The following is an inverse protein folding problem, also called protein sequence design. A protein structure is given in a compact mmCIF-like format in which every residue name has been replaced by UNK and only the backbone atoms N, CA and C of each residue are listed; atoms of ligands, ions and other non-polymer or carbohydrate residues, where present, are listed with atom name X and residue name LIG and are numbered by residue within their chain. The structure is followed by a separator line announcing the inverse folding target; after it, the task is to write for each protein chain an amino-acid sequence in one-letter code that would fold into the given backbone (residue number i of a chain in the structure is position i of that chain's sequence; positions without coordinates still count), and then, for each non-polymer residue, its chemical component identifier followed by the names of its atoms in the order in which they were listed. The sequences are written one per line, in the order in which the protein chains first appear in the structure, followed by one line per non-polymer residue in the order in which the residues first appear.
data_IF_030347628572
#
_entry.id   IF_030347628572
#
_cell.length_a   1.000
_cell.length_b   1.000
_cell.length_c   1.000
_cell.angle_alpha   90.00
_cell.angle_beta   90.00
_cell.angle_gamma   90.00
#
_symmetry.space_group_name_H-M   'P 1'
#
loop_
_entity.id
_entity.type
_entity.pdbx_description
1 polymer ?
#
# COMPACT_ATOMS: atom_id res chain seq x y z
N UNK A 1 30.87 18.91 -35.04
CA UNK A 1 30.47 18.09 -36.38
C UNK A 1 30.66 16.51 -35.60
N UNK A 2 30.48 16.35 -33.92
CA UNK A 2 30.60 14.98 -33.57
C UNK A 2 29.02 14.46 -32.89
N UNK A 3 28.05 15.42 -32.77
CA UNK A 3 26.84 14.91 -31.95
C UNK A 3 25.89 14.67 -33.06
N UNK A 4 26.00 14.50 -33.90
CA UNK A 4 24.21 13.70 -35.23
C UNK A 4 25.12 11.71 -35.13
N UNK A 5 26.40 11.56 -34.96
CA UNK A 5 26.39 10.59 -34.99
C UNK A 5 25.89 9.63 -33.75
N UNK A 6 26.01 10.45 -32.37
CA UNK A 6 25.61 10.11 -31.10
C UNK A 6 24.23 9.49 -31.51
N UNK A 7 23.25 10.45 -31.61
CA UNK A 7 21.89 10.46 -31.80
C UNK A 7 21.40 9.29 -32.57
N UNK A 8 22.06 8.87 -33.37
CA UNK A 8 21.39 7.77 -34.36
C UNK A 8 21.56 6.61 -33.98
N UNK A 9 23.21 6.34 -32.97
CA UNK A 9 23.38 5.20 -32.31
C UNK A 9 22.12 4.64 -31.41
N UNK A 10 22.16 5.54 -30.46
CA UNK A 10 20.63 6.02 -29.30
C UNK A 10 19.68 5.52 -30.02
N UNK A 11 19.32 5.64 -30.80
CA UNK A 11 17.44 4.93 -31.74
C UNK A 11 17.98 3.48 -31.98
N UNK A 12 19.06 3.60 -32.55
CA UNK A 12 19.15 2.24 -32.66
C UNK A 12 18.96 1.28 -31.81
N UNK A 13 20.04 1.51 -30.65
CA UNK A 13 19.42 0.86 -29.16
C UNK A 13 18.23 0.58 -28.51
N UNK A 14 17.61 1.48 -29.07
CA UNK A 14 16.18 2.14 -28.09
C UNK A 14 15.09 0.89 -28.98
N UNK A 15 15.35 0.57 -30.49
CA UNK A 15 14.26 -0.09 -31.03
C UNK A 15 15.28 -1.44 -30.80
N UNK A 16 16.09 -1.25 -30.57
CA UNK A 16 16.54 -3.36 -30.59
C UNK A 16 16.21 -3.58 -28.75
N UNK A 17 16.10 -2.71 -28.48
CA UNK A 17 15.66 -2.74 -26.87
C UNK A 17 14.19 -2.98 -26.56
N UNK A 18 13.08 -2.52 -27.19
CA UNK A 18 12.30 -2.34 -27.61
C UNK A 18 11.66 -3.97 -28.22
N UNK A 19 12.49 -4.23 -29.33
CA UNK A 19 12.03 -5.29 -30.11
C UNK A 19 12.33 -6.74 -28.91
N UNK A 20 13.27 -6.52 -28.26
CA UNK A 20 13.97 -7.61 -27.55
C UNK A 20 12.86 -8.16 -25.60
N UNK A 21 12.50 -6.81 -25.76
CA UNK A 21 11.47 -6.53 -24.42
C UNK A 21 9.81 -7.06 -25.15
N UNK A 22 9.70 -6.76 -26.17
CA UNK A 22 8.55 -7.52 -26.45
C UNK A 22 8.24 -8.99 -26.70
N UNK A 23 9.71 -9.42 -27.41
CA UNK A 23 9.67 -10.81 -27.65
C UNK A 23 9.56 -11.69 -26.14
N UNK A 24 10.29 -10.73 -25.36
CA UNK A 24 10.28 -11.33 -23.86
C UNK A 24 8.84 -11.31 -22.93
N UNK A 25 7.80 -10.30 -23.41
CA UNK A 25 6.77 -10.52 -23.11
C UNK A 25 6.18 -11.34 -23.71
N UNK A 26 6.01 -11.80 -24.55
CA UNK A 26 4.93 -12.44 -25.65
C UNK A 26 5.53 -13.84 -24.91
N UNK A 27 6.78 -14.40 -24.83
CA UNK A 27 7.58 -15.10 -24.12
C UNK A 27 7.20 -15.48 -22.77
N UNK A 28 6.66 -14.50 -22.07
CA UNK A 28 6.13 -14.22 -20.66
C UNK A 28 4.48 -14.94 -20.72
N UNK A 29 3.74 -14.31 -21.74
CA UNK A 29 2.33 -14.19 -21.66
C UNK A 29 1.96 -15.73 -22.09
N UNK A 30 3.08 -16.35 -22.96
CA UNK A 30 2.60 -17.85 -23.76
C UNK A 30 2.59 -18.51 -22.66
N UNK A 31 3.84 -18.02 -21.06
CA UNK A 31 4.39 -18.90 -20.09
C UNK A 31 3.31 -18.76 -19.44
N UNK A 32 2.74 -17.79 -18.82
CA UNK A 32 1.36 -17.45 -17.91
C UNK A 32 0.10 -18.15 -18.55
N UNK A 33 -0.16 -18.22 -20.03
CA UNK A 33 -1.36 -19.20 -20.41
C UNK A 33 -1.11 -19.97 -20.19
N UNK A 34 -0.01 -20.85 -20.42
CA UNK A 34 0.27 -22.52 -19.96
C UNK A 34 0.12 -22.89 -18.45
N UNK A 35 0.62 -21.76 -17.81
CA UNK A 35 0.63 -21.80 -16.03
C UNK A 35 -1.02 -21.66 -15.58
N UNK A 36 -1.77 -21.03 -16.09
CA UNK A 36 -3.11 -20.41 -15.50
C UNK A 36 -4.40 -20.39 -17.08
N UNK A 37 -3.97 -21.00 -17.89
CA UNK A 37 -5.13 -21.54 -18.73
C UNK A 37 -5.52 -22.71 -18.97
N UNK A 38 -4.83 -23.62 -18.33
CA UNK A 38 -5.47 -24.96 -17.83
C UNK A 38 -6.19 -24.71 -16.25
N UNK A 39 -6.80 -24.25 -16.42
CA UNK A 39 -7.99 -24.31 -15.35
C UNK A 39 -9.40 -25.00 -16.28
N UNK A 40 -9.74 -26.00 -15.57
CA UNK A 40 -10.94 -26.93 -16.31
C UNK A 40 -11.05 -27.96 -17.81
N UNK A 41 -10.42 -28.81 -16.78
CA UNK A 41 -10.68 -29.95 -18.46
C UNK A 41 -10.92 -31.57 -17.30
N UNK A 42 -12.06 -31.90 -17.22
CA UNK A 42 -12.60 -32.97 -16.36
C UNK A 42 -11.79 -33.83 -15.27
N UNK A 43 -12.89 -33.55 -14.09
CA UNK A 43 -13.02 -34.26 -12.76
C UNK A 43 -14.80 -35.07 -12.71
N UNK A 44 -15.40 -35.42 -14.28
CA UNK A 44 -16.61 -35.67 -14.36
C UNK A 44 -16.29 -36.93 -13.65
N UNK A 45 -16.25 -37.58 -12.58
CA UNK A 45 -16.15 -38.77 -12.57
C UNK A 45 -16.41 -38.67 -10.76
N UNK A 46 -17.89 -39.53 -10.42
CA UNK A 46 -17.87 -39.10 -8.87
C UNK A 46 -16.81 -40.04 -8.03
N UNK A 47 -17.14 -39.63 -6.88
CA UNK A 47 -15.88 -40.54 -5.96
C UNK A 47 -14.70 -40.31 -5.21
N UNK A 48 -14.53 -38.84 -5.51
CA UNK A 48 -13.03 -38.11 -5.26
C UNK A 48 -13.48 -37.01 -4.34
N UNK A 49 -14.53 -36.68 -3.65
CA UNK A 49 -14.85 -35.76 -2.01
C UNK A 49 -14.40 -37.24 -0.84
N UNK A 50 -13.34 -37.63 -1.28
CA UNK A 50 -12.85 -38.05 0.37
C UNK A 50 -12.57 -37.27 1.47
N UNK A 51 -13.30 -36.65 2.42
CA UNK A 51 -12.94 -36.16 3.96
C UNK A 51 -12.13 -35.36 3.76
N UNK A 52 -11.64 -33.87 3.71
CA UNK A 52 -11.26 -33.23 4.07
C UNK A 52 -12.02 -32.72 5.18
N UNK A 53 -11.17 -33.13 6.04
CA UNK A 53 -11.69 -32.82 8.10
C UNK A 53 -12.49 -31.41 8.18
N UNK A 54 -13.53 -31.75 8.61
CA UNK A 54 -14.13 -30.72 9.73
C UNK A 54 -13.49 -30.00 10.85
N UNK A 55 -12.80 -28.86 10.24
CA UNK A 55 -12.19 -27.80 11.49
C UNK A 55 -11.46 -27.37 10.74
N UNK A 56 -10.70 -27.25 9.16
CA UNK A 56 -9.79 -25.90 9.10
C UNK A 56 -10.91 -25.63 7.94
N UNK A 57 -10.78 -24.08 8.81
CA UNK A 57 -11.55 -22.79 8.03
C UNK A 57 -10.87 -22.67 6.21
N UNK A 58 -11.19 -22.55 5.32
CA UNK A 58 -10.62 -22.53 4.08
C UNK A 58 -10.88 -21.00 4.01
N UNK A 59 -9.56 -20.63 4.41
CA UNK A 59 -9.34 -19.07 4.12
C UNK A 59 -9.70 -18.74 2.67
N UNK A 60 -10.21 -18.31 1.71
CA UNK A 60 -10.21 -17.76 0.09
C UNK A 60 -8.97 -17.11 -0.09
N UNK A 61 -8.48 -16.54 0.86
CA UNK A 61 -6.98 -16.04 0.47
C UNK A 61 -5.85 -16.58 0.50
N UNK A 62 -5.95 -17.76 0.86
CA UNK A 62 -4.53 -19.28 0.86
C UNK A 62 -4.01 -19.10 -0.79
N UNK A 63 -5.06 -19.27 -1.31
CA UNK A 63 -4.32 -19.79 -2.70
C UNK A 63 -3.52 -18.11 -3.29
N UNK A 64 -3.90 -16.96 -3.20
CA UNK A 64 -3.34 -16.02 -2.80
C UNK A 64 -2.15 -15.41 -1.60
N UNK A 65 -1.89 -16.45 -0.74
CA UNK A 65 -1.61 -16.09 0.21
C UNK A 65 0.09 -15.79 -0.07
N UNK A 66 0.66 -17.08 -1.45
CA UNK A 66 1.75 -16.94 -1.45
C UNK A 66 2.15 -16.20 -2.87
N UNK A 67 1.52 -14.86 -3.64
CA UNK A 67 1.47 -14.42 -4.68
C UNK A 67 1.32 -12.75 -3.79
N UNK A 68 0.46 -12.20 -2.67
CA UNK A 68 0.48 -11.34 -2.15
C UNK A 68 2.03 -10.25 -2.60
N UNK A 69 2.58 -9.32 -2.66
CA UNK A 69 3.63 -8.73 -2.97
C UNK A 69 4.32 -7.55 -1.04
N UNK A 70 3.56 -8.85 0.08
CA UNK A 70 3.52 -7.81 1.42
C UNK A 70 4.15 -8.55 1.90
N UNK A 71 4.94 -7.44 2.81
CA UNK A 71 5.93 -8.06 4.08
C UNK A 71 4.88 -9.24 5.16
N UNK A 72 3.96 -9.35 4.85
CA UNK A 72 3.06 -10.27 6.19
C UNK A 72 3.76 -11.93 6.30
N UNK A 73 4.49 -12.50 4.98
CA UNK A 73 5.06 -13.45 5.07
C UNK A 73 6.53 -13.72 5.85
N UNK A 74 7.05 -12.72 5.84
CA UNK A 74 8.21 -12.35 6.62
C UNK A 74 7.74 -12.27 7.89
N UNK A 75 7.00 -11.56 8.67
CA UNK A 75 6.69 -11.47 9.68
C UNK A 75 5.30 -12.78 10.41
N UNK A 76 5.23 -13.57 9.86
CA UNK A 76 3.85 -14.44 10.00
C UNK A 76 4.64 -15.59 11.46
N UNK A 77 5.95 -15.84 11.35
CA UNK A 77 6.53 -16.66 12.35
C UNK A 77 6.88 -15.66 13.74
N UNK A 78 6.79 -14.79 13.70
CA UNK A 78 7.11 -13.81 15.39
C UNK A 78 5.64 -13.80 16.05
N UNK A 79 4.17 -13.96 15.60
CA UNK A 79 3.27 -14.05 15.92
C UNK A 79 2.65 -12.63 16.73
N UNK A 80 2.64 -12.41 17.81
CA UNK A 80 1.71 -11.31 18.49
C UNK A 80 3.03 -9.92 18.52
N UNK A 81 4.40 -10.18 18.40
CA UNK A 81 5.66 -9.29 18.29
C UNK A 81 5.73 -8.89 17.10
N UNK A 82 5.56 -9.48 15.61
CA UNK A 82 5.48 -9.59 14.55
C UNK A 82 4.96 -7.63 14.15
N UNK A 83 4.26 -7.31 14.45
CA UNK A 83 3.44 -6.11 14.23
C UNK A 83 4.35 -4.75 14.92
N UNK A 84 4.74 -5.44 15.90
CA UNK A 84 5.82 -4.09 16.88
C UNK A 84 7.38 -4.33 15.39
N UNK A 85 8.00 -5.12 15.24
CA UNK A 85 8.87 -5.29 14.48
C UNK A 85 9.00 -4.66 13.36
N UNK A 86 7.48 -4.89 12.39
CA UNK A 86 7.08 -4.02 11.18
C UNK A 86 7.17 -2.99 11.97
N UNK A 87 6.60 -2.20 12.75
CA UNK A 87 6.76 -1.14 12.97
C UNK A 87 8.07 -0.07 13.31
N UNK A 88 8.86 -1.11 14.08
CA UNK A 88 9.82 -0.41 14.15
C UNK A 88 11.05 -0.48 13.03
N UNK A 89 10.70 -1.43 12.32
CA UNK A 89 11.43 -1.32 10.93
C UNK A 89 11.01 -0.51 9.37
N UNK A 90 9.72 -0.13 9.69
CA UNK A 90 9.03 0.96 9.32
C UNK A 90 9.71 2.56 9.43
N UNK A 91 9.49 2.64 11.06
CA UNK A 91 10.63 3.74 11.17
C UNK A 91 11.96 4.00 10.47
N UNK A 92 12.55 3.00 10.99
CA UNK A 92 13.97 2.84 10.38
C UNK A 92 14.17 3.25 8.87
N UNK A 93 13.11 2.53 8.24
CA UNK A 93 13.13 3.24 6.85
C UNK A 93 12.43 4.88 7.14
N UNK A 94 11.61 5.11 7.51
CA UNK A 94 11.41 6.18 7.66
C UNK A 94 12.98 7.38 8.13
N UNK A 95 13.54 6.92 8.51
CA UNK A 95 14.73 7.82 9.19
C UNK A 95 15.51 8.18 8.58
N UNK A 96 15.89 6.92 7.21
CA UNK A 96 16.83 6.89 6.58
C UNK A 96 16.38 7.10 5.44
N UNK A 97 15.41 7.88 5.20
CA UNK A 97 14.44 8.35 3.88
C UNK A 97 14.75 9.88 4.42
N UNK A 98 14.69 10.37 5.34
CA UNK A 98 14.95 11.70 6.24
C UNK A 98 16.01 11.96 5.84
N UNK A 99 17.23 11.00 6.11
CA UNK A 99 18.40 10.93 6.19
C UNK A 99 18.79 11.69 5.17
N UNK A 100 18.06 10.81 3.50
CA UNK A 100 19.13 10.44 2.30
C UNK A 100 17.99 12.31 1.97
N UNK A 101 16.68 12.46 2.13
CA UNK A 101 16.31 13.93 1.91
C UNK A 101 17.36 15.19 2.11
N UNK A 102 17.35 14.88 3.16
CA UNK A 102 18.69 15.78 4.21
C UNK A 102 19.60 15.89 2.76
N UNK A 103 20.51 14.66 3.00
CA UNK A 103 21.62 14.82 2.05
C UNK A 103 21.43 15.62 0.55
N UNK A 104 20.27 15.62 -0.06
CA UNK A 104 19.47 16.07 -1.44
C UNK A 104 19.27 17.49 -1.35
N UNK A 105 19.26 17.68 0.30
CA UNK A 105 18.94 19.29 0.85
C UNK A 105 20.13 20.31 0.86
N UNK A 106 21.27 19.31 0.99
CA UNK A 106 22.70 20.07 0.97
C UNK A 106 23.18 20.12 -0.25
N UNK A 107 22.51 20.02 -1.43
CA UNK A 107 23.40 20.72 -2.62
C UNK A 107 21.78 21.64 -3.50
N UNK A 108 20.39 21.67 -2.85
CA UNK A 108 19.30 22.08 -2.98
C UNK A 108 19.19 23.52 -2.76
N UNK A 109 19.64 23.40 -1.06
CA UNK A 109 19.25 24.41 0.33
C UNK A 109 17.63 24.44 -0.13
N UNK A 110 16.83 23.81 0.34
CA UNK A 110 15.69 24.56 0.13
C UNK A 110 15.00 24.75 1.55
N UNK A 111 14.35 25.87 1.90
CA UNK A 111 13.46 25.79 3.31
C UNK A 111 12.80 24.93 3.59
N UNK A 112 11.90 24.43 1.97
CA UNK A 112 10.53 23.87 1.98
C UNK A 112 10.99 22.10 3.08
N UNK A 113 12.43 21.61 1.58
CA UNK A 113 12.56 20.55 2.26
C UNK A 113 13.17 20.20 3.84
N UNK A 114 13.68 21.39 4.39
CA UNK A 114 14.09 21.70 5.84
C UNK A 114 12.83 21.42 7.02
N UNK A 115 11.55 22.03 6.38
CA UNK A 115 10.56 22.00 7.26
C UNK A 115 9.89 21.00 6.92
N UNK A 116 9.70 20.64 5.59
CA UNK A 116 9.56 19.08 5.58
C UNK A 116 10.09 17.66 6.53
N UNK A 117 11.34 18.17 6.41
CA UNK A 117 12.10 17.55 7.21
C UNK A 117 11.67 17.35 8.67
N UNK A 118 11.88 18.78 9.24
CA UNK A 118 11.55 18.82 10.69
C UNK A 118 9.94 18.52 11.10
N UNK A 119 9.76 18.56 10.41
CA UNK A 119 8.00 18.30 11.00
C UNK A 119 7.57 16.65 10.86
N UNK A 120 8.30 15.64 9.87
CA UNK A 120 8.29 14.45 10.17
C UNK A 120 8.70 14.17 11.11
N UNK A 121 10.27 14.84 11.16
CA UNK A 121 10.56 14.30 12.72
C UNK A 121 10.18 14.52 14.19
N UNK A 122 9.49 15.93 14.18
CA UNK A 122 8.59 15.95 15.04
C UNK A 122 7.29 15.13 15.40
N UNK A 123 6.68 14.19 13.77
CA UNK A 123 5.71 13.79 14.41
C UNK A 123 6.18 11.91 14.21
N UNK A 124 7.33 11.82 14.32
CA UNK A 124 7.71 9.95 13.96
C UNK A 124 7.02 9.22 14.86
N UNK A 125 6.88 10.17 16.51
CA UNK A 125 6.37 9.10 16.96
C UNK A 125 4.21 8.67 16.87
N UNK A 126 3.86 9.34 15.89
CA UNK A 126 2.84 9.42 15.47
C UNK A 126 2.45 8.23 13.99
N UNK A 127 3.62 8.36 13.45
CA UNK A 127 3.98 7.25 12.18
C UNK A 127 4.36 6.12 12.80
N UNK A 128 4.83 5.88 14.51
CA UNK A 128 5.34 5.07 14.54
C UNK A 128 3.98 4.00 15.30
N UNK A 129 2.82 5.17 16.30
CA UNK A 129 1.64 4.09 16.50
C UNK A 129 0.69 3.83 15.76
N UNK A 130 0.99 4.45 14.46
CA UNK A 130 -0.18 4.56 13.32
C UNK A 130 0.49 3.20 12.70
N UNK A 131 1.66 2.80 12.45
CA UNK A 131 1.98 1.82 12.13
C UNK A 131 1.38 0.36 12.45
N UNK A 132 1.85 0.85 14.15
CA UNK A 132 1.71 0.05 14.80
C UNK A 132 0.05 -0.83 15.12
N UNK A 133 -0.66 0.24 15.34
CA UNK A 133 -2.10 0.05 15.17
C UNK A 133 -2.33 -0.48 14.08
N UNK A 134 -2.07 -0.09 13.04
CA UNK A 134 -2.35 -0.73 11.31
C UNK A 134 -1.57 -2.22 11.36
N UNK A 135 -0.42 -2.28 11.79
CA UNK A 135 -0.27 -3.40 11.84
C UNK A 135 -1.00 -4.70 12.88
N UNK A 136 -1.39 -4.07 13.97
CA UNK A 136 -2.09 -5.19 14.80
C UNK A 136 -3.43 -5.50 14.56
N UNK A 137 -4.20 -4.67 13.52
CA UNK A 137 -5.64 -4.13 12.57
C UNK A 137 -4.97 -5.71 11.82
N UNK A 138 -4.02 -5.49 10.98
CA UNK A 138 -3.76 -6.78 10.09
C UNK A 138 -3.79 -7.86 10.28
N UNK A 139 -3.15 -7.67 11.53
CA UNK A 139 -2.97 -9.37 12.20
C UNK A 139 -3.99 -9.69 12.88
N UNK A 140 -4.86 -9.02 13.53
CA UNK A 140 -6.41 -9.40 13.77
C UNK A 140 -7.24 -9.70 12.88
N UNK A 141 -7.06 -9.16 11.45
CA UNK A 141 -8.29 -9.22 10.41
C UNK A 141 -7.70 -10.56 9.59
N UNK A 142 -6.30 -11.07 10.02
CA UNK A 142 -6.14 -12.68 9.31
C UNK A 142 -6.07 -13.99 10.22
N UNK A 143 -6.46 -13.33 11.96
CA UNK A 143 -6.27 -14.53 12.60
C UNK A 143 -8.02 -14.94 12.71
N UNK A 144 -8.74 -13.99 12.38
CA UNK A 144 -10.49 -13.84 12.89
C UNK A 144 -11.02 -13.29 11.40
N UNK A 145 -12.16 -14.03 11.24
CA UNK A 145 -12.82 -14.19 10.23
C UNK A 145 -13.67 -12.90 10.83
N UNK A 146 -14.36 -13.16 11.88
CA UNK A 146 -15.19 -12.02 12.88
C UNK A 146 -13.97 -10.39 12.93
N UNK A 147 -13.04 -10.51 13.61
CA UNK A 147 -12.63 -9.13 13.18
C UNK A 147 -12.18 -8.71 11.78
N UNK A 148 -12.24 -9.76 11.26
CA UNK A 148 -12.06 -8.97 9.48
C UNK A 148 -13.13 -8.25 9.06
N UNK A 149 -14.48 -8.78 9.58
CA UNK A 149 -16.04 -7.82 8.90
C UNK A 149 -16.13 -6.84 9.97
N UNK A 150 -15.69 -6.42 10.96
CA UNK A 150 -15.35 -5.41 12.20
C UNK A 150 -14.44 -4.38 12.02
N UNK A 151 -13.36 -5.04 11.83
CA UNK A 151 -12.07 -4.19 11.87
C UNK A 151 -11.55 -3.55 10.47
N UNK A 152 -12.11 -4.40 9.50
CA UNK A 152 -11.25 -3.64 8.07
C UNK A 152 -12.05 -2.02 7.97
N UNK A 153 -13.61 -2.41 8.08
CA UNK A 153 -14.10 -0.72 7.41
C UNK A 153 -13.02 0.37 8.32
N UNK A 154 -12.85 -0.13 9.53
CA UNK A 154 -11.94 0.89 10.52
C UNK A 154 -10.68 1.12 10.31
N UNK A 155 -10.04 -0.31 9.71
CA UNK A 155 -8.38 -0.02 8.73
C UNK A 155 -8.23 0.56 8.18
N UNK A 156 -9.26 0.65 6.93
CA UNK A 156 -9.57 1.81 5.79
C UNK A 156 -9.65 3.17 5.76
N UNK A 157 -10.91 3.32 6.90
CA UNK A 157 -11.30 4.84 7.52
C UNK A 157 -9.80 5.50 8.18
N UNK A 158 -9.57 4.67 9.41
CA UNK A 158 -8.18 5.94 9.81
C UNK A 158 -6.88 5.30 8.66
N UNK A 159 -6.77 4.39 7.75
CA UNK A 159 -5.77 4.74 7.00
C UNK A 159 -6.24 6.24 5.79
N UNK A 160 -7.21 6.36 5.17
CA UNK A 160 -7.99 7.24 4.41
C UNK A 160 -7.58 8.91 5.38
N UNK A 161 -8.22 8.92 6.44
CA UNK A 161 -8.17 9.91 7.87
C UNK A 161 -6.64 10.23 7.69
N UNK A 162 -5.59 9.28 8.14
CA UNK A 162 -3.75 9.73 8.27
C UNK A 162 -3.68 10.34 6.70
N UNK A 163 -3.95 9.34 5.92
CA UNK A 163 -3.19 10.34 4.72
C UNK A 163 -3.83 11.32 4.25
N UNK A 164 -5.21 12.21 4.36
CA UNK A 164 -6.01 13.66 5.08
C UNK A 164 -5.19 14.42 5.62
N UNK A 165 -4.75 13.50 6.91
CA UNK A 165 -3.72 14.18 7.67
C UNK A 165 -2.68 14.73 7.41
N UNK A 166 -1.73 13.48 6.72
CA UNK A 166 -0.82 14.36 6.05
C UNK A 166 -0.75 15.47 4.91
N UNK A 167 -1.74 15.02 4.10
CA UNK A 167 -1.83 16.19 2.88
C UNK A 167 -2.49 17.32 3.22
N UNK A 168 -3.22 17.49 4.03
CA UNK A 168 -3.96 18.61 4.59
C UNK A 168 -2.36 19.24 4.78
N UNK A 169 -1.42 19.06 5.85
CA UNK A 169 -0.63 19.27 6.36
C UNK A 169 0.23 19.80 5.46
N UNK A 170 0.75 18.81 4.05
CA UNK A 170 1.49 19.35 3.20
C UNK A 170 0.80 20.36 2.64
N UNK A 171 -0.52 20.59 2.63
CA UNK A 171 -1.03 21.84 1.66
C UNK A 171 -0.95 22.98 2.67
N UNK A 172 -0.80 23.09 3.86
CA UNK A 172 -0.92 24.51 4.60
C UNK A 172 0.88 25.04 4.86
N UNK A 173 1.91 23.44 4.49
CA UNK A 173 3.24 23.80 4.53
C UNK A 173 3.53 24.59 3.27
N UNK A 174 3.06 24.38 2.02
CA UNK A 174 3.24 24.53 0.35
C UNK A 174 2.78 25.83 0.17
N UNK A 175 1.54 25.89 0.66
CA UNK A 175 0.55 27.19 0.30
C UNK A 175 1.66 28.43 1.76
N UNK A 176 1.62 28.06 2.83
CA UNK A 176 2.46 29.57 3.58
C UNK A 176 3.88 29.67 2.66
N UNK A 177 4.85 28.99 2.28
CA UNK A 177 5.94 29.10 1.66
C UNK A 177 5.96 29.61 0.27
N UNK A 178 4.58 29.21 -0.70
CA UNK A 178 3.88 29.79 -1.80
C UNK A 178 3.42 30.87 -1.57
N UNK A 179 3.08 31.50 -0.48
CA UNK A 179 2.49 32.62 -0.60
C UNK A 179 0.88 32.64 -0.96
N UNK A 180 0.33 31.01 -1.33
CA UNK A 180 -0.78 31.08 -1.63
C UNK A 180 -2.30 30.80 -0.81
N UNK A 181 -2.55 32.08 -0.22
CA UNK A 181 -3.77 31.32 0.94
C UNK A 181 -4.95 30.30 0.54
N UNK A 182 -5.15 29.98 -1.05
CA UNK A 182 -6.23 28.66 -1.24
C UNK A 182 -5.45 27.26 -0.32
N UNK A 183 -4.11 27.19 -0.60
CA UNK A 183 -3.60 25.95 -0.24
C UNK A 183 -3.79 26.31 1.18
N UNK A 184 -3.33 27.28 1.89
CA UNK A 184 -3.59 27.47 3.49
C UNK A 184 -4.66 27.23 4.06
N UNK A 185 -5.49 27.45 3.36
CA UNK A 185 -7.35 27.64 3.80
C UNK A 185 -7.64 25.71 3.55
N UNK A 186 -7.56 25.55 2.52
CA UNK A 186 -7.83 24.03 2.26
C UNK A 186 -7.37 22.79 3.28
N UNK A 187 -5.76 23.50 3.28
CA UNK A 187 -5.15 22.59 4.86
C UNK A 187 -5.63 22.70 6.26
N UNK A 188 -5.62 23.81 6.19
CA UNK A 188 -6.64 24.47 7.51
C UNK A 188 -8.07 23.67 7.48
N UNK A 189 -8.68 23.77 6.58
CA UNK A 189 -10.42 23.11 6.43
C UNK A 189 -10.31 21.40 6.09
N UNK A 190 -9.38 20.95 6.03
CA UNK A 190 -9.23 19.50 5.52
C UNK A 190 -8.94 19.29 7.48
N UNK A 191 -7.82 19.54 7.65
CA UNK A 191 -7.88 19.28 9.06
C UNK A 191 -8.48 19.43 10.04
N UNK A 192 -9.52 20.90 10.26
CA UNK A 192 -10.44 20.73 11.10
C UNK A 192 -11.58 20.22 10.76
N UNK A 193 -11.73 19.33 9.70
CA UNK A 193 -12.70 18.57 8.94
C UNK A 193 -11.98 16.18 9.39
N UNK A 194 -11.23 16.04 9.64
CA UNK A 194 -10.25 14.93 10.06
C UNK A 194 -11.45 13.71 10.52
N UNK A 195 -12.63 14.14 11.75
CA UNK A 195 -13.51 13.48 12.80
C UNK A 195 -14.22 12.68 11.73
N UNK A 196 -14.98 13.76 10.74
CA UNK A 196 -15.96 13.98 9.89
C UNK A 196 -15.55 13.02 8.69
N UNK A 197 -14.24 13.09 8.43
CA UNK A 197 -13.83 12.37 7.37
C UNK A 197 -13.39 10.62 7.73
N UNK A 198 -12.97 10.55 9.01
CA UNK A 198 -13.05 9.28 9.29
C UNK A 198 -14.59 8.63 9.45
N UNK A 199 -15.66 9.73 10.51
CA UNK A 199 -17.00 8.39 10.60
C UNK A 199 -17.02 8.51 9.20
N UNK A 200 -17.32 9.50 8.09
CA UNK A 200 -17.79 8.85 6.69
C UNK A 200 -17.62 8.12 6.21
N UNK A 201 -15.83 7.86 5.95
CA UNK A 201 -15.39 6.55 5.59
C UNK A 201 -15.46 5.69 6.05
N UNK A 202 -16.02 5.55 7.60
CA UNK A 202 -16.39 4.59 8.51
C UNK A 202 -17.81 3.50 8.46
N UNK A 203 -18.65 5.01 7.86
CA UNK A 203 -19.81 4.40 7.40
C UNK A 203 -20.43 3.85 6.21
N UNK A 204 -19.44 4.55 5.23
CA UNK A 204 -19.40 3.84 3.53
C UNK A 204 -18.73 2.81 3.70
N UNK A 205 -17.77 2.60 4.94
CA UNK A 205 -17.15 1.04 4.66
C UNK A 205 -17.77 -0.26 5.15
N UNK A 206 -18.66 -0.09 6.21
CA UNK A 206 -19.62 -0.54 7.10
C UNK A 206 -21.05 -0.79 5.99
N UNK A 207 -21.54 0.04 5.09
CA UNK A 207 -22.17 -0.28 3.75
C UNK A 207 -22.44 -0.96 2.84
N UNK A 208 -20.66 -0.95 2.59
CA UNK A 208 -20.54 -1.57 1.74
C UNK A 208 -20.52 -3.16 1.72
N UNK A 209 -20.48 -2.88 3.29
CA UNK A 209 -20.31 -4.66 3.69
C UNK A 209 -21.58 -5.39 3.95
N UNK A 210 -22.59 -4.55 4.22
CA UNK A 210 -24.02 -4.45 4.37
C UNK A 210 -24.68 -5.12 3.15
N UNK A 211 -24.04 -4.37 1.85
CA UNK A 211 -24.94 -4.32 0.65
C UNK A 211 -24.19 -6.11 -0.05
N UNK A 212 -22.92 -5.95 0.78
CA UNK A 212 -22.32 -6.77 -0.31
C UNK A 212 -22.76 -8.18 0.09
N UNK A 213 -23.12 -8.32 1.82
CA UNK A 213 -23.70 -9.54 2.46
C UNK A 213 -25.30 -9.88 1.60
N UNK A 214 -25.82 -9.02 1.59
CA UNK A 214 -27.30 -9.04 0.66
C UNK A 214 -27.49 -9.83 -0.33
N UNK A 215 -25.99 -9.44 -1.10
CA UNK A 215 -26.38 -10.13 -2.79
C UNK A 215 -26.10 -11.61 -2.89
N UNK A 216 -25.32 -12.50 -1.48
CA UNK A 216 -24.90 -13.31 -1.13
C UNK A 216 -25.67 -14.36 -0.98
N UNK A 217 -27.21 -13.83 -0.61
CA UNK A 217 -28.28 -14.46 0.24
C UNK A 217 -29.20 -14.70 -1.17
#
# INVERSE_FOLDING_TARGET
MATKKQSHDEEKRWKAWGERFGKRMESFGKRMEKKFGKGDGCCCGGECMAEKKKGEWYHPLEENAGKGWGWGWIFWPFGLIGPVIGAVIGIIILILSLWALKAVNVAIQSEFITLMIAAVAANIWVFFLFSLAMGYIDYLIKRSPLAFFTLYPVSNAAGITFAAWILAWVFRTIGAFSGVDVLVWAGTLARANLAWIFVIFLILGYLSFAVARKWRQ
#
